data_IF_635014676684
#
_entry.id   IF_635014676684
#
_cell.length_a   1.000
_cell.length_b   1.000
_cell.length_c   1.000
_cell.angle_alpha   90.00
_cell.angle_beta   90.00
_cell.angle_gamma   90.00
#
_symmetry.space_group_name_H-M   'P 1'
#
loop_
_entity.id
_entity.type
_entity.pdbx_description
1 polymer ?
#
# COMPACT_ATOMS: atom_id res chain seq x y z
N UNK A 1 -5.65 3.83 33.75
CA UNK A 1 -4.56 3.73 33.30
C UNK A 1 -4.19 2.77 32.32
N UNK A 2 -4.61 2.27 31.15
CA UNK A 2 -4.67 1.06 30.14
C UNK A 2 -3.21 0.73 30.03
N UNK A 3 -3.17 -0.45 31.02
CA UNK A 3 -1.68 -1.08 31.23
C UNK A 3 -1.33 -2.03 30.27
N UNK A 4 -2.43 -1.92 28.89
CA UNK A 4 -2.28 -3.05 27.84
C UNK A 4 -1.69 -1.88 26.64
N UNK A 5 -2.00 -0.64 26.54
CA UNK A 5 -1.29 0.80 26.10
C UNK A 5 0.06 1.09 26.52
N UNK A 6 0.32 1.21 27.49
CA UNK A 6 1.66 1.39 28.22
C UNK A 6 2.71 0.56 27.47
N UNK A 7 2.27 -1.09 27.90
CA UNK A 7 2.93 -2.47 27.65
C UNK A 7 3.84 -2.15 25.91
N UNK A 8 2.51 -2.01 24.88
CA UNK A 8 2.35 -1.92 23.84
C UNK A 8 3.42 -0.68 23.33
N UNK A 9 3.29 0.36 23.52
CA UNK A 9 4.36 1.26 23.78
C UNK A 9 5.70 0.86 24.02
N UNK A 10 5.32 0.79 24.51
CA UNK A 10 7.28 -0.06 25.88
C UNK A 10 7.98 -0.90 24.36
N UNK A 11 7.12 -2.12 24.15
CA UNK A 11 7.58 -2.86 23.34
C UNK A 11 7.57 -2.22 21.84
N UNK A 12 7.07 -1.70 21.21
CA UNK A 12 7.54 -0.91 20.09
C UNK A 12 8.61 -0.34 20.23
N UNK A 13 8.66 0.53 20.90
CA UNK A 13 10.04 1.13 21.22
C UNK A 13 11.12 0.58 21.40
N UNK A 14 11.28 -0.33 22.08
CA UNK A 14 12.04 -1.63 22.36
C UNK A 14 12.25 -2.13 21.01
N UNK A 15 11.74 -2.74 20.25
CA UNK A 15 11.69 -3.33 18.68
C UNK A 15 12.71 -1.99 17.66
N UNK A 16 11.55 -1.08 17.86
CA UNK A 16 12.50 0.07 17.05
C UNK A 16 13.96 0.10 17.36
N UNK A 17 14.24 -0.02 18.59
CA UNK A 17 15.77 -0.03 18.97
C UNK A 17 16.55 -1.09 18.62
N UNK A 18 15.85 -1.78 18.72
CA UNK A 18 16.96 -3.41 18.37
C UNK A 18 17.49 -3.38 16.91
N UNK A 19 16.23 -2.98 16.39
CA UNK A 19 16.30 -2.75 14.70
C UNK A 19 17.38 -1.67 14.34
N UNK A 20 16.78 -0.55 14.82
CA UNK A 20 18.21 0.46 14.54
C UNK A 20 19.60 0.21 14.65
N UNK A 21 19.78 -0.79 15.77
CA UNK A 21 21.21 -1.24 16.44
C UNK A 21 21.45 -2.38 15.08
N UNK A 22 20.75 -2.44 14.54
CA UNK A 22 21.14 -4.07 13.41
C UNK A 22 20.87 -5.36 14.26
N UNK A 23 19.99 -5.56 15.08
CA UNK A 23 19.65 -6.61 15.83
C UNK A 23 18.06 -6.83 15.36
N UNK A 24 17.92 -7.90 15.21
CA UNK A 24 16.56 -8.82 14.88
C UNK A 24 16.10 -9.11 16.33
N UNK A 25 14.79 -8.46 16.87
CA UNK A 25 14.33 -8.81 18.03
C UNK A 25 13.56 -10.40 17.86
N UNK A 26 14.10 -11.22 18.55
CA UNK A 26 13.55 -12.49 18.84
C UNK A 26 12.32 -12.72 19.35
N UNK A 27 11.67 -11.51 19.78
CA UNK A 27 10.63 -11.60 21.63
C UNK A 27 9.09 -11.60 20.52
N UNK A 28 9.01 -12.01 19.47
CA UNK A 28 7.49 -11.89 18.85
C UNK A 28 7.47 -13.39 18.34
N UNK A 29 7.00 -14.06 19.91
CA UNK A 29 5.90 -15.44 19.59
C UNK A 29 4.13 -14.57 18.98
N UNK A 30 4.06 -14.90 17.88
CA UNK A 30 2.71 -14.46 17.41
C UNK A 30 2.15 -15.95 17.88
N UNK A 31 1.45 -15.41 18.53
CA UNK A 31 0.10 -16.33 19.19
C UNK A 31 -0.92 -16.80 18.42
N UNK A 32 -0.83 -17.12 17.53
CA UNK A 32 -1.81 -17.28 16.36
C UNK A 32 -1.41 -18.12 14.83
N UNK A 33 -1.65 -18.72 14.51
CA UNK A 33 -1.49 -20.00 13.29
C UNK A 33 -1.41 -18.82 12.12
N UNK A 34 -0.15 -18.49 11.86
CA UNK A 34 0.36 -17.85 10.87
C UNK A 34 0.28 -18.14 9.40
N UNK A 35 -0.38 -18.65 9.15
CA UNK A 35 -0.75 -19.34 7.80
C UNK A 35 0.35 -18.56 6.39
N UNK A 36 1.00 -17.73 6.45
CA UNK A 36 2.09 -17.54 5.79
C UNK A 36 3.34 -18.35 5.72
N UNK A 37 4.01 -18.50 4.13
CA UNK A 37 5.07 -19.15 4.40
C UNK A 37 6.00 -18.34 3.91
N UNK A 38 6.90 -18.47 5.17
CA UNK A 38 8.24 -17.58 5.33
C UNK A 38 9.35 -18.31 3.84
N UNK A 39 9.96 -17.43 3.84
CA UNK A 39 11.30 -17.78 3.14
C UNK A 39 12.62 -18.31 4.08
N UNK A 40 13.28 -19.54 3.80
CA UNK A 40 14.60 -19.75 4.52
C UNK A 40 15.14 -18.88 4.90
N UNK A 41 15.22 -18.95 6.31
CA UNK A 41 16.31 -18.08 7.18
C UNK A 41 15.69 -16.25 7.40
N UNK A 42 14.29 -16.47 7.24
CA UNK A 42 13.64 -15.38 7.15
C UNK A 42 13.04 -15.19 8.70
N UNK A 43 12.84 -13.78 9.63
CA UNK A 43 12.07 -13.67 10.64
C UNK A 43 11.15 -12.92 11.08
N UNK A 44 10.20 -13.28 11.43
CA UNK A 44 8.79 -12.19 11.93
C UNK A 44 9.25 -11.35 13.05
N UNK A 45 9.47 -10.10 12.16
CA UNK A 45 9.85 -8.83 13.42
C UNK A 45 8.70 -8.34 14.37
N UNK A 46 7.54 -8.20 13.23
CA UNK A 46 6.65 -7.71 13.60
C UNK A 46 4.94 -8.35 13.26
N UNK A 47 3.85 -8.27 13.77
CA UNK A 47 2.06 -8.31 12.96
C UNK A 47 1.27 -7.73 13.58
N UNK A 48 0.57 -6.90 12.94
CA UNK A 48 -0.40 -5.82 12.66
C UNK A 48 -1.48 -6.63 12.24
N UNK A 49 -2.34 -7.56 13.34
CA UNK A 49 -3.74 -7.66 12.94
C UNK A 49 -5.08 -7.22 12.61
N UNK A 50 -5.85 -7.04 12.33
CA UNK A 50 -6.68 -6.32 11.52
C UNK A 50 -6.36 -5.31 10.51
N UNK A 51 -5.36 -5.35 9.88
CA UNK A 51 -5.09 -4.32 8.49
C UNK A 51 -5.77 -4.37 7.67
N UNK A 52 -5.41 -3.22 6.89
CA UNK A 52 -6.30 -3.16 5.82
C UNK A 52 -5.47 -3.31 4.58
N UNK A 53 -5.85 -3.93 3.32
CA UNK A 53 -4.87 -3.26 2.47
C UNK A 53 -5.67 -2.84 1.56
N UNK A 54 -4.98 -1.45 0.56
CA UNK A 54 -5.58 -0.86 0.12
C UNK A 54 -4.68 -0.89 -1.56
N UNK A 55 -5.52 -0.29 -3.06
CA UNK A 55 -4.66 -0.41 -4.14
C UNK A 55 -5.13 0.78 -4.74
N UNK A 56 -4.38 1.60 -5.44
CA UNK A 56 -4.68 2.90 -5.86
C UNK A 56 -5.67 2.07 -7.34
N UNK A 57 -6.53 2.12 -8.08
CA UNK A 57 -7.06 1.70 -9.62
C UNK A 57 -7.25 3.10 -10.18
N UNK A 58 -6.57 2.86 -10.76
CA UNK A 58 -6.70 4.01 -12.25
C UNK A 58 -8.16 3.31 -13.04
N UNK A 59 -9.26 4.64 -12.69
CA UNK A 59 -10.57 4.02 -13.40
C UNK A 59 -10.53 4.86 -15.01
N UNK A 60 -10.63 4.50 -16.16
CA UNK A 60 -10.77 5.78 -17.39
C UNK A 60 -12.19 5.43 -17.76
N UNK A 61 -12.08 6.64 -16.82
CA UNK A 61 -13.76 7.53 -17.98
C UNK A 61 -13.73 7.92 -19.10
N UNK A 62 -14.84 7.23 -20.30
CA UNK A 62 -14.86 7.91 -20.93
C UNK A 62 -15.82 9.24 -21.14
N UNK A 63 -15.64 10.70 -20.85
CA UNK A 63 -16.26 11.30 -21.30
C UNK A 63 -17.01 11.83 -22.91
N UNK A 64 -17.88 11.63 -23.44
CA UNK A 64 -17.68 11.74 -24.30
C UNK A 64 -19.52 11.69 -24.35
N UNK A 65 -20.59 12.15 -24.50
CA UNK A 65 -21.80 13.03 -25.00
C UNK A 65 -21.95 13.86 -26.09
N UNK A 66 -21.66 13.40 -27.04
CA UNK A 66 -21.49 13.83 -28.79
C UNK A 66 -23.05 14.55 -29.10
N UNK A 67 -23.09 16.01 -28.83
CA UNK A 67 -24.24 16.62 -29.83
C UNK A 67 -23.89 17.77 -30.65
N UNK A 68 -23.32 17.36 -31.57
CA UNK A 68 -22.66 18.36 -32.48
C UNK A 68 -24.13 18.90 -33.86
N UNK A 69 -24.48 19.62 -33.16
CA UNK A 69 -25.46 20.66 -33.98
C UNK A 69 -24.58 21.64 -34.83
N UNK A 70 -24.93 20.86 -36.48
CA UNK A 70 -24.58 22.16 -37.25
C UNK A 70 -24.89 22.72 -38.31
N UNK A 71 -25.05 23.78 -38.13
CA UNK A 71 -26.00 24.90 -38.16
C UNK A 71 -25.21 25.35 -39.82
N UNK A 72 -26.34 25.13 -40.96
CA UNK A 72 -26.41 25.96 -42.54
C UNK A 72 -26.31 27.54 -42.41
N UNK A 73 -25.34 27.76 -42.55
CA UNK A 73 -25.15 29.32 -43.00
C UNK A 73 -24.81 29.88 -44.35
N UNK A 74 -24.37 29.38 -45.23
CA UNK A 74 -24.20 29.57 -46.45
C UNK A 74 -24.22 28.33 -47.46
N UNK A 75 -24.65 27.93 -48.57
CA UNK A 75 -23.96 26.77 -49.69
C UNK A 75 -22.75 27.34 -49.84
N UNK A 76 -21.65 25.39 -49.48
CA UNK A 76 -20.74 25.55 -50.15
C UNK A 76 -19.61 25.37 -48.86
N UNK A 77 -19.73 26.23 -47.97
CA UNK A 77 -19.33 26.18 -46.54
C UNK A 77 -19.32 25.05 -45.22
N UNK A 78 -18.72 24.61 -44.83
CA UNK A 78 -18.91 23.93 -43.82
C UNK A 78 -17.91 24.32 -42.14
N UNK A 79 -18.44 25.37 -41.50
CA UNK A 79 -17.82 25.82 -39.91
C UNK A 79 -18.17 24.25 -38.86
N UNK A 80 -16.93 23.52 -38.83
CA UNK A 80 -17.02 22.48 -37.86
C UNK A 80 -16.27 23.40 -36.44
N UNK A 81 -17.15 23.59 -35.18
CA UNK A 81 -17.13 23.94 -34.04
C UNK A 81 -16.66 22.68 -33.29
N UNK A 82 -15.23 22.43 -33.17
CA UNK A 82 -14.23 21.53 -32.04
C UNK A 82 -14.82 20.22 -31.62
N UNK A 83 -14.32 19.48 -32.45
CA UNK A 83 -13.90 17.68 -32.22
C UNK A 83 -13.18 18.13 -31.18
N UNK A 84 -13.17 18.72 -29.79
CA UNK A 84 -12.31 18.42 -28.74
C UNK A 84 -11.99 16.89 -28.31
N UNK A 85 -11.08 16.48 -28.72
CA UNK A 85 -10.40 15.09 -28.25
C UNK A 85 -11.35 15.20 -26.59
N UNK A 86 -11.82 13.42 -26.90
CA UNK A 86 -11.83 13.27 -25.40
C UNK A 86 -10.79 12.87 -24.63
N UNK A 87 -10.53 13.76 -23.79
CA UNK A 87 -9.15 13.30 -22.61
C UNK A 87 -9.76 11.96 -21.77
N UNK A 88 -9.26 10.96 -21.56
CA UNK A 88 -9.25 9.98 -20.91
C UNK A 88 -8.83 11.07 -19.39
N UNK A 89 -10.04 11.32 -18.65
CA UNK A 89 -9.77 11.63 -17.11
C UNK A 89 -9.20 10.46 -16.39
N UNK A 90 -8.27 10.09 -16.34
CA UNK A 90 -7.24 9.55 -15.28
C UNK A 90 -7.61 9.59 -13.80
N UNK A 91 -9.06 8.95 -13.36
CA UNK A 91 -9.26 8.86 -12.10
C UNK A 91 -8.51 8.35 -11.39
N UNK A 92 -7.83 8.30 -10.36
CA UNK A 92 -7.02 7.45 -9.40
C UNK A 92 -7.91 7.19 -8.34
N UNK A 93 -8.43 6.24 -8.14
CA UNK A 93 -9.31 5.40 -6.85
C UNK A 93 -8.58 5.06 -6.25
N UNK A 94 -8.41 5.21 -4.53
CA UNK A 94 -7.50 4.19 -3.41
C UNK A 94 -8.97 3.29 -3.13
N UNK A 95 -8.59 1.81 -3.37
CA UNK A 95 -10.14 1.15 -3.57
C UNK A 95 -9.57 0.05 -2.26
N UNK A 96 -10.47 -0.60 -1.24
CA UNK A 96 -10.28 -1.13 0.19
C UNK A 96 -9.91 -2.58 -0.70
N UNK A 97 -9.14 -3.59 -1.01
CA UNK A 97 -8.69 -4.53 -1.64
C UNK A 97 -9.09 -6.02 -0.30
N UNK A 98 -8.41 -5.77 0.71
CA UNK A 98 -8.77 -6.99 2.05
C UNK A 98 -8.76 -6.25 3.16
N UNK A 99 -9.25 -7.23 3.97
CA UNK A 99 -9.03 -7.32 5.74
C UNK A 99 -7.96 -8.09 6.17
N UNK A 100 -7.07 -8.13 6.81
CA UNK A 100 -6.21 -9.54 7.11
C UNK A 100 -5.24 -8.60 8.29
N UNK A 101 -4.07 -9.23 7.96
CA UNK A 101 -2.80 -8.72 8.80
C UNK A 101 -1.93 -8.87 7.97
N UNK A 102 -1.24 -7.96 8.48
CA UNK A 102 0.30 -7.00 7.74
C UNK A 102 1.34 -7.74 8.67
N UNK A 103 2.10 -8.56 7.96
CA UNK A 103 3.43 -9.51 8.56
C UNK A 103 4.19 -8.34 8.12
N UNK A 104 5.49 -7.78 9.08
CA UNK A 104 6.73 -7.07 8.65
C UNK A 104 7.65 -8.22 9.16
N UNK A 105 8.40 -8.69 8.25
CA UNK A 105 9.78 -9.88 8.30
C UNK A 105 11.11 -9.02 8.36
N UNK A 106 12.07 -9.72 8.43
CA UNK A 106 13.76 -9.44 8.00
C UNK A 106 13.99 -9.30 6.84
N UNK A 107 12.90 -9.91 5.38
CA UNK A 107 13.19 -9.70 3.91
C UNK A 107 11.63 -9.14 3.57
N UNK A 108 10.63 -9.34 3.60
CA UNK A 108 9.51 -8.99 3.19
C UNK A 108 8.47 -8.67 4.07
N UNK A 109 7.27 -7.57 3.22
CA UNK A 109 6.07 -7.05 4.08
C UNK A 109 5.03 -8.57 3.43
N UNK A 110 4.22 -8.74 4.47
CA UNK A 110 3.20 -10.04 4.14
C UNK A 110 2.33 -8.86 4.37
N UNK A 111 1.20 -9.32 3.36
CA UNK A 111 -0.60 -9.13 3.74
C UNK A 111 -1.11 -10.37 3.54
N UNK A 112 -1.88 -11.11 4.98
CA UNK A 112 -2.55 -12.11 4.59
C UNK A 112 -4.02 -11.69 5.02
N UNK A 113 -4.89 -11.85 3.87
CA UNK A 113 -6.47 -11.90 4.05
C UNK A 113 -7.08 -12.76 3.43
N UNK A 114 -8.14 -12.90 3.79
CA UNK A 114 -9.00 -13.96 3.31
C UNK A 114 -8.78 -14.34 1.75
N UNK A 115 -9.37 -12.86 0.62
CA UNK A 115 -8.98 -13.17 -0.01
C UNK A 115 -7.51 -12.55 -1.02
N UNK A 116 -7.41 -11.95 -0.55
CA UNK A 116 -5.82 -11.53 -1.17
C UNK A 116 -4.62 -11.64 -0.18
N UNK A 117 -4.05 -12.38 -0.39
CA UNK A 117 -2.07 -12.50 0.03
C UNK A 117 -1.14 -12.22 -0.76
N UNK A 118 -0.40 -11.46 -0.04
CA UNK A 118 0.71 -10.75 -1.18
C UNK A 118 2.09 -11.12 0.11
N UNK A 119 3.06 -11.31 -0.76
CA UNK A 119 4.64 -10.92 0.13
C UNK A 119 5.54 -9.71 -1.36
N UNK A 120 6.05 -8.82 -0.24
CA UNK A 120 6.82 -7.89 -1.21
C UNK A 120 8.17 -7.40 -0.79
N UNK A 121 8.58 -8.39 -1.15
CA UNK A 121 10.67 -8.37 -0.85
C UNK A 121 11.04 -7.03 -0.49
N UNK A 122 11.78 -6.49 0.19
CA UNK A 122 12.40 -5.16 0.26
C UNK A 122 12.88 -4.84 -0.96
N UNK A 123 13.63 -5.71 -1.45
CA UNK A 123 14.72 -5.39 -2.96
C UNK A 123 13.75 -5.00 -3.70
N UNK A 124 12.22 -5.57 -3.58
CA UNK A 124 11.97 -5.14 -4.74
C UNK A 124 10.71 -3.75 -4.54
N UNK A 125 11.08 -2.95 -3.45
CA UNK A 125 10.50 -2.28 -3.51
C UNK A 125 11.47 -0.34 -3.37
N UNK A 126 10.59 0.48 -4.36
CA UNK A 126 11.32 1.51 -4.52
C UNK A 126 11.49 2.55 -4.09
N UNK A 127 10.61 2.80 -3.66
CA UNK A 127 9.54 3.97 -2.34
C UNK A 127 9.09 3.54 -1.03
N UNK A 128 8.51 4.26 -0.20
CA UNK A 128 8.30 4.13 0.34
C UNK A 128 6.77 5.37 1.08
N UNK A 129 6.15 5.81 1.59
CA UNK A 129 5.29 6.89 1.56
C UNK A 129 4.65 6.33 2.86
N UNK A 130 4.71 7.48 3.90
CA UNK A 130 4.33 7.33 5.30
C UNK A 130 2.60 7.74 5.38
N UNK A 131 1.85 7.08 6.05
CA UNK A 131 0.85 7.64 6.08
C UNK A 131 0.72 7.92 7.82
N UNK A 132 -0.40 8.47 8.14
CA UNK A 132 -0.79 8.41 10.11
C UNK A 132 -1.04 7.41 10.39
N UNK A 133 -1.82 6.11 9.62
CA UNK A 133 -2.06 4.78 10.07
C UNK A 133 -1.80 3.98 9.21
N UNK A 134 -0.72 3.80 9.18
CA UNK A 134 -0.26 3.04 7.60
C UNK A 134 1.21 3.61 6.88
N UNK A 135 0.91 2.70 5.92
CA UNK A 135 2.55 2.64 4.67
C UNK A 135 2.37 2.28 3.50
N UNK A 136 2.52 3.57 2.53
CA UNK A 136 2.55 3.49 1.34
C UNK A 136 3.95 2.93 0.61
N UNK A 137 3.53 1.63 -0.51
CA UNK A 137 4.99 1.23 -1.04
C UNK A 137 4.77 1.21 -2.41
N UNK A 138 5.74 1.59 -2.99
CA UNK A 138 5.98 1.49 -4.91
C UNK A 138 6.86 0.22 -4.68
N UNK A 139 6.72 -0.41 -6.38
CA UNK A 139 7.65 -1.91 -6.41
C UNK A 139 7.89 -1.26 -7.40
N UNK A 140 9.41 -2.37 -7.38
CA UNK A 140 9.96 -1.89 -9.13
C UNK A 140 9.61 -2.94 -10.14
N UNK A 141 8.26 -2.34 -10.79
CA UNK A 141 7.80 -2.91 -12.17
C UNK A 141 7.45 -1.37 -12.73
N UNK A 142 7.22 -1.63 -14.17
CA UNK A 142 6.61 -0.73 -15.00
C UNK A 142 5.57 -0.42 -14.69
N UNK A 143 4.30 -1.32 -14.04
CA UNK A 143 3.09 -1.22 -14.13
C UNK A 143 2.28 -1.60 -12.52
N UNK A 144 3.52 -1.62 -11.82
CA UNK A 144 3.26 -1.53 -10.70
C UNK A 144 2.10 -0.09 -10.33
N UNK A 145 1.39 -0.21 -9.19
CA UNK A 145 0.80 0.68 -8.52
C UNK A 145 0.67 0.30 -7.47
N UNK A 146 0.78 1.81 -6.45
CA UNK A 146 1.19 1.94 -5.21
C UNK A 146 0.08 1.24 -4.43
N UNK A 147 0.57 0.20 -3.13
CA UNK A 147 0.24 -0.93 -2.21
C UNK A 147 0.14 -0.25 -0.87
N UNK A 148 -1.09 0.18 -0.65
CA UNK A 148 -1.29 0.71 0.87
C UNK A 148 -1.69 0.12 2.06
N UNK A 149 -0.92 -0.11 3.22
CA UNK A 149 -1.29 -1.07 4.40
C UNK A 149 -1.60 -0.15 5.38
N UNK A 150 -2.70 -0.22 5.88
CA UNK A 150 -3.15 0.47 7.54
C UNK A 150 -3.13 -0.26 8.28
N UNK A 151 -2.10 0.14 9.64
CA UNK A 151 -1.64 -1.01 10.45
C UNK A 151 -2.45 -0.21 11.75
N UNK A 152 -2.82 1.44 11.46
CA UNK A 152 -3.38 1.83 12.61
C UNK A 152 -1.92 2.85 13.74
N UNK A 153 -0.85 2.47 13.38
CA UNK A 153 0.43 3.36 13.94
C UNK A 153 1.17 3.44 12.65
N UNK A 154 1.11 4.09 11.85
CA UNK A 154 2.01 4.78 10.47
C UNK A 154 3.35 5.06 11.10
N UNK A 155 3.50 5.68 12.02
CA UNK A 155 4.66 6.08 12.47
C UNK A 155 5.46 4.65 12.75
N UNK A 156 5.28 4.01 13.30
CA UNK A 156 5.98 2.57 14.14
C UNK A 156 5.84 1.84 12.67
N UNK A 157 5.27 1.28 12.35
CA UNK A 157 5.00 0.91 10.74
C UNK A 157 6.26 1.14 9.67
N UNK A 158 6.00 2.65 9.33
CA UNK A 158 7.12 3.20 8.58
C UNK A 158 8.87 3.40 9.34
N UNK A 159 8.94 3.50 10.13
CA UNK A 159 10.25 3.50 10.46
C UNK A 159 11.07 1.66 11.15
N UNK A 160 9.88 1.12 10.98
CA UNK A 160 10.33 -0.64 11.20
C UNK A 160 10.92 -1.04 9.82
N UNK A 161 9.94 -0.95 8.73
CA UNK A 161 9.96 -1.20 7.41
C UNK A 161 11.18 -0.69 6.92
N UNK A 162 11.34 0.67 6.87
CA UNK A 162 12.18 1.29 5.88
C UNK A 162 13.86 1.30 6.78
N UNK A 163 13.77 0.68 8.15
CA UNK A 163 15.29 0.35 8.50
C UNK A 163 15.45 -1.03 8.72
N UNK A 164 14.35 -2.28 8.27
CA UNK A 164 14.31 -3.46 7.55
C UNK A 164 15.21 -3.41 6.69
N UNK A 165 14.61 -2.51 5.64
CA UNK A 165 14.72 -2.61 4.35
C UNK A 165 16.45 -2.09 3.90
N UNK A 166 17.10 -1.67 4.81
CA UNK A 166 18.26 -1.64 4.70
C UNK A 166 19.54 -2.47 5.11
N UNK A 167 19.12 -3.56 6.21
CA UNK A 167 19.71 -4.43 6.46
C UNK A 167 19.67 -5.81 5.57
#
# INVERSE_FOLDING_TARGET
MDKNGALTKTTKAAVLRDVLNGVIPQRMSVNGNLSINLQKGEQVVWAFPGSKYLEDKTRRQFVGSSQGVSVRVLKGVYYRVGAFKGHAVENTERVHVDTGMVIVTTKNIYFAGPQKSVRLPYSKIISFEPYSDGIGVMRDAATAKPQIFVTGDGWFTYNLVTNLSQI
#
